data_IF_966888631368
#
_entry.id   IF_966888631368
#
_cell.length_a   1.000
_cell.length_b   1.000
_cell.length_c   1.000
_cell.angle_alpha   90.00
_cell.angle_beta   90.00
_cell.angle_gamma   90.00
#
_symmetry.space_group_name_H-M   'P 1'
#
loop_
_entity.id
_entity.type
_entity.pdbx_description
1 polymer ?
#
# COMPACT_ATOMS: atom_id res chain seq x y z
N UNK A 1 -23.14 4.53 -6.88
CA UNK A 1 -22.65 5.04 -7.15
C UNK A 1 -21.31 3.87 -7.59
N UNK A 2 -20.88 3.46 -9.12
CA UNK A 2 -19.95 2.83 -8.74
C UNK A 2 -18.69 3.16 -8.47
N UNK A 3 -17.39 1.67 -9.01
CA UNK A 3 -16.60 1.99 -8.89
C UNK A 3 -15.82 3.32 -9.54
N UNK A 4 -15.35 3.92 -8.62
CA UNK A 4 -14.80 5.30 -9.17
C UNK A 4 -13.38 5.08 -9.64
N UNK A 5 -12.79 5.16 -11.08
CA UNK A 5 -12.06 4.96 -12.02
C UNK A 5 -10.84 5.53 -11.83
N UNK A 6 -11.23 6.87 -11.54
CA UNK A 6 -9.97 7.58 -11.50
C UNK A 6 -9.48 7.72 -9.79
N UNK A 7 -10.15 7.55 -9.18
CA UNK A 7 -9.44 7.33 -7.46
C UNK A 7 -8.38 5.96 -8.04
N UNK A 8 -9.29 4.92 -8.35
CA UNK A 8 -8.15 3.78 -8.52
C UNK A 8 -6.94 4.26 -9.51
N UNK A 9 -7.09 4.66 -10.35
CA UNK A 9 -6.08 4.96 -11.63
C UNK A 9 -4.90 5.98 -10.69
N UNK A 10 -5.15 6.80 -9.85
CA UNK A 10 -3.70 7.58 -9.02
C UNK A 10 -4.28 6.59 -7.95
N UNK A 11 -4.26 5.68 -7.15
CA UNK A 11 -3.89 4.61 -6.40
C UNK A 11 -2.84 3.79 -6.73
N UNK A 12 -2.97 3.59 -7.92
CA UNK A 12 -1.95 2.57 -8.93
C UNK A 12 -0.91 3.55 -9.25
N UNK A 13 -1.13 4.79 -9.38
CA UNK A 13 -0.14 5.29 -9.42
C UNK A 13 1.13 5.63 -8.64
N UNK A 14 0.12 5.13 -7.58
CA UNK A 14 1.28 5.65 -5.87
C UNK A 14 1.96 4.26 -5.79
N UNK A 15 1.77 3.08 -5.87
CA UNK A 15 1.88 1.94 -6.23
C UNK A 15 2.75 1.76 -6.59
N UNK A 16 2.90 2.28 -7.95
CA UNK A 16 3.63 2.10 -9.59
C UNK A 16 5.24 2.78 -8.76
N UNK A 17 4.74 4.20 -8.68
CA UNK A 17 6.20 5.02 -8.14
C UNK A 17 6.73 4.67 -6.78
N UNK A 18 5.93 4.07 -5.64
CA UNK A 18 6.41 3.42 -4.53
C UNK A 18 7.63 2.10 -5.13
N UNK A 19 7.29 1.48 -5.87
CA UNK A 19 7.33 0.36 -6.75
C UNK A 19 9.01 0.42 -7.54
N UNK A 20 9.27 1.37 -7.77
CA UNK A 20 9.81 1.96 -8.88
C UNK A 20 11.10 2.57 -7.86
N UNK A 21 11.18 3.12 -6.63
CA UNK A 21 11.81 3.53 -5.65
C UNK A 21 11.81 2.08 -5.02
N UNK A 22 11.52 1.07 -4.60
CA UNK A 22 11.68 -0.44 -4.08
C UNK A 22 12.57 -1.23 -4.74
N UNK A 23 12.68 -0.93 -6.47
CA UNK A 23 13.03 -1.60 -7.13
C UNK A 23 14.79 -1.06 -7.03
N UNK A 24 15.14 0.46 -7.29
CA UNK A 24 15.78 0.70 -6.92
C UNK A 24 17.04 0.49 -5.76
N UNK A 25 16.50 0.30 -4.20
CA UNK A 25 17.19 -0.17 -3.44
C UNK A 25 16.57 -1.79 -3.80
N UNK A 26 16.29 -2.26 -4.54
CA UNK A 26 16.62 -4.42 -4.63
C UNK A 26 18.07 -3.97 -5.32
N UNK A 27 18.51 -3.05 -6.06
CA UNK A 27 19.33 -3.52 -6.76
C UNK A 27 20.83 -3.31 -5.90
N UNK A 28 21.03 -2.65 -4.73
CA UNK A 28 21.95 -2.05 -3.76
C UNK A 28 22.74 -3.54 -3.43
N UNK A 29 23.48 -3.65 -2.76
CA UNK A 29 24.31 -4.63 -1.43
C UNK A 29 22.79 -4.73 -0.14
N UNK A 30 22.85 -5.69 0.14
CA UNK A 30 22.02 -6.17 1.17
C UNK A 30 22.77 -5.20 2.71
N UNK A 31 23.32 -5.67 2.40
CA UNK A 31 24.71 -5.34 3.68
C UNK A 31 24.76 -4.06 3.98
N UNK A 32 24.81 -2.90 2.79
CA UNK A 32 24.91 -1.66 2.86
C UNK A 32 23.64 -0.89 3.05
N UNK A 33 22.62 -1.36 2.47
CA UNK A 33 20.91 -1.34 2.68
C UNK A 33 20.37 -0.94 4.05
N UNK A 34 20.95 -2.57 4.97
CA UNK A 34 20.49 -2.31 6.38
C UNK A 34 21.22 -1.66 6.83
N UNK A 35 22.75 -1.15 7.22
CA UNK A 35 23.43 -0.40 7.69
C UNK A 35 23.36 1.68 7.87
N UNK A 36 22.52 1.58 6.34
CA UNK A 36 21.95 2.95 6.75
C UNK A 36 20.49 2.90 6.80
N UNK A 37 20.24 3.39 8.42
CA UNK A 37 19.41 3.88 8.66
C UNK A 37 18.27 4.49 8.12
N UNK A 38 18.80 5.50 7.20
CA UNK A 38 17.83 6.23 6.09
C UNK A 38 17.68 5.42 5.21
N UNK A 39 18.42 4.72 4.42
CA UNK A 39 18.13 3.85 3.41
C UNK A 39 16.80 2.84 4.04
N UNK A 40 16.93 2.45 5.24
CA UNK A 40 15.99 1.11 5.41
C UNK A 40 14.66 2.05 6.11
N UNK A 41 15.01 3.04 6.16
CA UNK A 41 13.55 4.52 6.61
C UNK A 41 12.99 4.55 5.60
N UNK A 42 13.57 4.25 4.64
CA UNK A 42 13.51 5.40 3.26
C UNK A 42 12.63 3.32 2.62
N UNK A 43 13.15 2.17 2.72
CA UNK A 43 12.22 1.46 2.41
C UNK A 43 10.97 0.94 3.17
N UNK A 44 10.97 0.84 3.70
CA UNK A 44 10.09 0.18 4.49
C UNK A 44 8.80 1.63 4.83
N UNK A 45 8.87 2.85 4.43
CA UNK A 45 8.38 4.03 3.89
C UNK A 45 7.27 3.32 2.58
N UNK A 46 8.49 3.10 1.56
CA UNK A 46 7.82 3.12 0.26
C UNK A 46 6.78 1.58 0.21
N UNK A 47 7.34 0.64 0.86
CA UNK A 47 6.38 -0.81 1.23
C UNK A 47 5.22 -0.43 2.08
N UNK A 48 4.73 0.25 3.15
CA UNK A 48 4.09 0.84 3.53
C UNK A 48 3.10 1.55 2.58
N UNK A 49 3.39 2.33 2.00
CA UNK A 49 2.39 3.59 0.96
C UNK A 49 2.03 1.78 -0.31
N UNK A 50 2.83 1.48 -0.51
CA UNK A 50 2.59 1.03 -1.65
C UNK A 50 1.45 -0.48 -1.14
N UNK A 51 1.40 -0.86 0.11
CA UNK A 51 0.48 -1.75 0.87
C UNK A 51 -0.89 -1.05 1.22
N UNK A 52 -1.12 0.26 1.41
CA UNK A 52 -1.69 0.91 2.03
C UNK A 52 -2.75 1.14 0.44
N UNK A 53 -2.26 1.53 -0.20
CA UNK A 53 -2.79 1.82 -1.87
C UNK A 53 -3.41 1.10 -2.35
N UNK A 54 -3.23 -0.51 -1.78
CA UNK A 54 -3.88 -1.40 -2.09
C UNK A 54 -4.62 -2.28 -1.58
N UNK A 55 -4.65 -1.66 0.36
CA UNK A 55 -5.56 -1.75 0.74
C UNK A 55 -7.30 -0.68 0.33
N UNK A 56 -6.73 0.63 0.05
CA UNK A 56 -7.46 1.36 -0.49
C UNK A 56 -8.69 1.16 -1.37
N UNK A 57 -7.92 0.63 -2.73
CA UNK A 57 -8.42 0.04 -3.32
C UNK A 57 -9.40 -0.97 -3.44
N UNK A 58 -8.93 -2.11 -2.12
CA UNK A 58 -9.49 -3.13 -2.11
C UNK A 58 -10.81 -2.61 -1.32
N UNK A 59 -10.86 -2.00 -0.25
CA UNK A 59 -12.16 -1.09 0.25
C UNK A 59 -12.50 -0.30 -0.40
N UNK A 60 -12.26 0.30 -1.42
CA UNK A 60 -13.11 0.78 -2.21
C UNK A 60 -14.25 -0.07 -3.17
N UNK A 61 -13.43 -0.95 -3.88
CA UNK A 61 -14.38 -2.06 -4.74
C UNK A 61 -15.41 -2.55 -3.60
N UNK A 62 -15.01 -3.09 -2.32
CA UNK A 62 -15.85 -3.06 -1.69
C UNK A 62 -16.76 -2.97 -1.18
N UNK A 63 -16.75 -1.83 -0.93
CA UNK A 63 -17.87 -0.44 -0.77
C UNK A 63 -18.83 -0.32 -1.97
N UNK A 64 -18.42 -0.35 -3.28
CA UNK A 64 -19.19 0.12 -4.78
C UNK A 64 -19.83 -1.55 -4.65
N UNK A 65 -19.49 -2.33 -4.33
CA UNK A 65 -19.95 -3.54 -4.84
C UNK A 65 -21.01 -4.31 -3.49
N UNK A 66 -21.07 -3.50 -2.89
CA UNK A 66 -21.80 -3.96 -1.89
C UNK A 66 -21.59 -5.63 -0.96
N UNK A 67 -20.38 -5.64 -1.10
CA UNK A 67 -19.69 -7.62 -1.13
C UNK A 67 -20.00 -7.55 0.53
N UNK A 68 -20.06 -6.41 1.56
CA UNK A 68 -20.25 -6.63 2.74
C UNK A 68 -18.71 -6.43 3.33
N UNK A 69 -18.15 -6.06 4.20
CA UNK A 69 -17.21 -6.09 5.14
C UNK A 69 -16.58 -7.57 5.22
N UNK A 70 -15.34 -7.98 5.00
CA UNK A 70 -14.34 -8.82 5.48
C UNK A 70 -14.50 -9.60 6.43
N UNK A 71 -15.00 -10.57 7.30
CA UNK A 71 -15.24 -11.34 8.28
C UNK A 71 -13.92 -10.64 9.22
N UNK A 72 -12.83 -10.94 8.75
CA UNK A 72 -11.39 -10.64 9.34
C UNK A 72 -11.57 -9.45 9.86
N UNK A 73 -12.18 -8.58 9.48
CA UNK A 73 -11.89 -6.66 9.43
C UNK A 73 -12.84 -6.41 10.93
N UNK A 74 -13.82 -7.44 11.30
CA UNK A 74 -14.33 -6.71 12.59
C UNK A 74 -13.50 -6.64 13.78
N UNK A 75 -12.02 -7.06 13.89
CA UNK A 75 -11.20 -7.52 15.23
C UNK A 75 -10.40 -6.58 15.07
N UNK A 76 -10.07 -5.20 14.47
CA UNK A 76 -9.58 -4.65 14.45
C UNK A 76 -10.00 -2.71 14.67
N UNK A 77 -11.23 -2.90 15.15
CA UNK A 77 -12.19 -1.71 15.63
C UNK A 77 -13.37 -1.70 16.06
N UNK A 78 -13.29 -1.87 17.34
CA UNK A 78 -13.63 -2.50 18.91
C UNK A 78 -13.19 -2.32 20.04
N UNK A 79 -12.19 -1.29 20.07
CA UNK A 79 -11.52 -0.37 21.35
C UNK A 79 -11.71 1.15 20.73
N UNK A 80 -12.59 1.70 21.08
CA UNK A 80 -12.65 3.12 21.67
C UNK A 80 -14.03 3.61 22.29
#
# INVERSE_FOLDING_TARGET
MGVDKERIVSLIGEIEKSLSVLKEYGQKEKELLVADLKSLGSVKYYLMVAVEACIDISNHIIAKEHIGVPESYKNFRQKT
#
